data_IF_291177861296
#
_entry.id   IF_291177861296
#
_cell.length_a   1.000
_cell.length_b   1.000
_cell.length_c   1.000
_cell.angle_alpha   90.00
_cell.angle_beta   90.00
_cell.angle_gamma   90.00
#
_symmetry.space_group_name_H-M   'P 1'
#
loop_
_entity.id
_entity.type
_entity.pdbx_description
1 polymer ?
#
# COMPACT_ATOMS: atom_id res chain seq x y z
N UNK A 1 -6.07 22.67 0.40
CA UNK A 1 -5.41 21.48 0.90
C UNK A 1 -5.89 20.46 1.09
N UNK A 2 -7.50 20.04 1.47
CA UNK A 2 -7.83 18.88 1.22
C UNK A 2 -8.37 18.41 -0.23
N UNK A 3 -9.46 19.62 -1.09
CA UNK A 3 -9.83 19.25 -2.37
C UNK A 3 -8.20 18.97 -3.19
N UNK A 4 -7.16 19.16 -3.31
CA UNK A 4 -5.70 18.91 -3.80
C UNK A 4 -5.12 17.26 -3.47
N UNK A 5 -5.49 17.39 -2.13
CA UNK A 5 -5.47 15.74 -1.63
C UNK A 5 -6.05 14.56 -2.03
N UNK A 6 -7.58 15.28 -2.10
CA UNK A 6 -8.52 14.49 -2.63
C UNK A 6 -7.92 14.04 -3.91
N UNK A 7 -8.24 15.40 -4.84
CA UNK A 7 -8.32 15.19 -6.42
C UNK A 7 -6.67 15.03 -6.87
N UNK A 8 -5.73 15.08 -6.79
CA UNK A 8 -4.32 14.97 -6.89
C UNK A 8 -3.64 13.95 -6.44
N UNK A 9 -3.91 12.98 -5.38
CA UNK A 9 -3.56 12.02 -4.73
C UNK A 9 -3.78 10.60 -5.00
N UNK A 10 -3.12 9.68 -5.02
CA UNK A 10 -3.13 8.24 -5.44
C UNK A 10 -3.88 7.53 -4.71
N UNK A 11 -4.21 7.91 -3.43
CA UNK A 11 -4.73 7.20 -2.56
C UNK A 11 -5.92 5.95 -3.26
N UNK A 12 -6.55 6.71 -4.55
CA UNK A 12 -8.15 5.45 -5.11
C UNK A 12 -7.50 4.30 -5.41
N UNK A 13 -5.99 4.47 -6.02
CA UNK A 13 -5.19 3.61 -7.07
C UNK A 13 -4.83 2.37 -5.80
N UNK A 14 -4.55 2.66 -4.86
CA UNK A 14 -3.95 2.13 -3.50
C UNK A 14 -5.26 0.73 -3.12
N UNK A 15 -6.41 1.48 -3.37
CA UNK A 15 -7.85 0.77 -2.11
C UNK A 15 -8.49 0.09 -4.08
N UNK A 16 -7.91 0.84 -5.04
CA UNK A 16 -8.43 -0.12 -6.09
C UNK A 16 -7.54 -1.71 -5.77
N UNK A 17 -6.36 -1.40 -6.14
CA UNK A 17 -5.12 -2.81 -6.11
C UNK A 17 -5.29 -3.54 -4.86
N UNK A 18 -5.75 -2.65 -3.49
CA UNK A 18 -5.84 -3.73 -2.70
C UNK A 18 -7.03 -4.75 -2.64
N UNK A 19 -8.90 -4.43 -3.44
CA UNK A 19 -9.48 -5.15 -3.98
C UNK A 19 -9.12 -6.05 -4.70
N UNK A 20 -8.55 -5.75 -6.02
CA UNK A 20 -8.04 -6.69 -6.82
C UNK A 20 -7.31 -7.80 -6.76
N UNK A 21 -6.13 -7.18 -5.21
CA UNK A 21 -5.41 -8.26 -5.14
C UNK A 21 -6.02 -9.18 -3.84
N UNK A 22 -6.86 -8.74 -2.94
CA UNK A 22 -7.97 -9.28 -2.41
C UNK A 22 -8.95 -10.35 -2.93
N UNK A 23 -9.49 -10.06 -4.56
CA UNK A 23 -9.65 -10.93 -5.49
C UNK A 23 -9.14 -12.20 -5.81
N UNK A 24 -7.65 -12.19 -6.63
CA UNK A 24 -7.01 -12.30 -6.54
C UNK A 24 -6.49 -13.96 -5.28
N UNK A 25 -6.35 -13.25 -4.11
CA UNK A 25 -6.10 -14.13 -3.26
C UNK A 25 -7.07 -15.16 -2.85
N UNK A 26 -8.56 -14.30 -2.86
CA UNK A 26 -10.09 -15.22 -2.98
C UNK A 26 -9.73 -16.34 -4.23
N UNK A 27 -9.34 -16.16 -5.65
CA UNK A 27 -9.29 -17.66 -6.53
C UNK A 27 -8.31 -18.10 -6.17
N UNK A 28 -7.18 -17.90 -6.19
CA UNK A 28 -5.90 -18.66 -5.90
C UNK A 28 -6.08 -19.53 -4.78
N UNK A 29 -5.93 -18.59 -3.46
CA UNK A 29 -6.18 -19.61 -2.24
C UNK A 29 -7.47 -20.13 -2.19
N UNK A 30 -8.48 -19.49 -2.45
CA UNK A 30 -9.75 -20.51 -2.23
C UNK A 30 -10.48 -21.21 -3.05
N UNK A 31 -10.17 -20.84 -4.33
CA UNK A 31 -10.49 -22.02 -5.57
C UNK A 31 -9.74 -22.92 -6.38
N UNK A 32 -8.38 -22.75 -6.20
CA UNK A 32 -7.37 -23.27 -6.81
C UNK A 32 -6.53 -23.76 -5.95
N UNK A 33 -6.10 -23.47 -4.72
CA UNK A 33 -5.53 -24.28 -3.77
C UNK A 33 -6.32 -24.90 -2.93
N UNK A 34 -7.70 -24.58 -2.48
CA UNK A 34 -8.68 -25.19 -1.51
C UNK A 34 -8.59 -24.99 -0.52
N UNK A 35 -7.21 -24.14 -0.13
CA UNK A 35 -7.27 -23.53 1.65
C UNK A 35 -8.76 -22.38 1.89
N UNK A 36 -8.97 -23.09 3.08
CA UNK A 36 -10.08 -22.29 3.71
C UNK A 36 -9.73 -21.03 4.52
N UNK A 37 -10.44 -20.01 4.00
CA UNK A 37 -9.48 -18.57 5.00
C UNK A 37 -10.89 -17.86 5.26
N UNK A 38 -10.56 -17.16 6.69
CA UNK A 38 -11.92 -15.90 6.51
C UNK A 38 -11.24 -14.75 5.30
N UNK A 39 -11.71 -14.67 4.47
CA UNK A 39 -12.11 -13.73 3.38
C UNK A 39 -12.08 -12.32 3.43
N UNK A 40 -12.55 -11.68 4.23
CA UNK A 40 -13.24 -10.32 5.06
C UNK A 40 -11.88 -9.85 5.72
N UNK A 41 -10.95 -11.03 6.62
CA UNK A 41 -10.73 -10.15 7.49
C UNK A 41 -8.96 -10.03 6.50
N UNK A 42 -9.07 -11.26 5.04
CA UNK A 42 -7.13 -10.63 4.59
C UNK A 42 -8.09 -9.25 3.62
N UNK A 43 -9.14 -9.21 3.45
CA UNK A 43 -9.66 -7.61 2.78
C UNK A 43 -9.10 -6.58 4.29
N UNK A 44 -9.73 -6.77 5.12
CA UNK A 44 -9.64 -6.14 6.15
C UNK A 44 -7.99 -5.60 6.44
N UNK A 45 -7.59 -6.60 6.30
CA UNK A 45 -5.71 -6.48 6.71
C UNK A 45 -5.22 -5.56 5.27
N UNK A 46 -5.57 -5.96 4.39
CA UNK A 46 -5.24 -5.01 3.03
C UNK A 46 -5.43 -3.65 3.21
N UNK A 47 -6.44 -3.43 3.47
CA UNK A 47 -7.60 -1.98 3.33
C UNK A 47 -6.36 -1.08 4.71
N UNK A 48 -6.51 -2.08 5.76
CA UNK A 48 -5.90 -1.16 6.86
C UNK A 48 -4.43 -1.21 6.35
N UNK A 49 -3.51 -1.59 5.70
CA UNK A 49 -2.03 -1.25 5.16
C UNK A 49 -1.84 -0.16 4.57
N UNK A 50 -2.90 0.11 3.72
CA UNK A 50 -2.71 1.70 3.13
C UNK A 50 -3.19 2.63 4.46
N UNK A 51 -3.60 2.65 5.43
CA UNK A 51 -3.11 3.56 6.89
C UNK A 51 -1.57 3.65 6.52
N UNK A 52 -0.66 3.01 6.30
CA UNK A 52 0.98 3.95 6.05
C UNK A 52 0.61 5.72 5.86
N UNK A 53 0.17 5.66 4.69
CA UNK A 53 -0.30 6.88 4.00
C UNK A 53 -0.53 8.15 5.68
N UNK A 54 -0.94 7.67 6.91
CA UNK A 54 -0.89 8.50 7.51
C UNK A 54 0.38 9.70 8.01
N UNK A 55 1.47 8.47 7.71
CA UNK A 55 2.77 9.40 8.07
C UNK A 55 2.66 10.74 7.18
N UNK A 56 2.25 10.80 6.25
CA UNK A 56 2.33 11.80 5.17
C UNK A 56 1.69 13.11 6.26
N UNK A 57 1.23 12.87 7.58
CA UNK A 57 0.93 14.22 8.62
C UNK A 57 1.73 14.51 9.07
N UNK A 58 3.34 13.72 9.26
CA UNK A 58 4.39 14.26 9.99
C UNK A 58 5.56 15.08 8.88
N UNK A 59 5.14 15.30 7.76
CA UNK A 59 5.89 15.73 6.70
C UNK A 59 5.61 17.20 6.69
N UNK A 60 6.73 17.90 5.99
CA UNK A 60 7.09 19.59 5.51
C UNK A 60 7.40 19.34 3.92
N UNK A 61 6.68 19.96 3.25
CA UNK A 61 5.52 20.18 3.59
C UNK A 61 4.00 18.96 3.30
N UNK A 62 3.17 18.98 4.00
CA UNK A 62 1.85 18.11 4.06
C UNK A 62 1.68 17.31 3.07
N UNK A 63 1.52 17.98 1.86
CA UNK A 63 0.48 17.53 0.80
C UNK A 63 1.88 18.54 -0.73
N UNK A 64 1.93 18.30 -1.52
CA UNK A 64 3.17 18.65 -2.58
C UNK A 64 2.42 17.64 -3.64
N UNK A 65 2.03 18.05 -4.90
CA UNK A 65 1.63 17.59 -6.54
C UNK A 65 3.28 16.90 -6.94
N UNK A 66 3.01 15.45 -7.44
CA UNK A 66 4.33 15.51 -7.96
C UNK A 66 5.20 14.83 -7.37
N UNK A 67 5.27 15.29 -6.10
CA UNK A 67 6.28 14.63 -5.04
C UNK A 67 6.53 13.28 -5.24
N UNK A 68 7.75 12.13 -5.05
CA UNK A 68 7.58 11.04 -5.09
C UNK A 68 7.49 10.61 -3.30
N UNK A 69 7.01 9.60 -3.21
CA UNK A 69 6.35 9.35 -1.95
C UNK A 69 7.41 8.48 -1.43
N UNK A 70 8.29 7.90 -1.52
CA UNK A 70 9.32 6.76 -1.19
C UNK A 70 10.70 7.85 -0.75
N UNK A 71 10.95 7.97 0.55
CA UNK A 71 12.19 8.23 1.47
C UNK A 71 12.29 9.78 1.81
N UNK A 72 10.44 10.06 1.41
CA UNK A 72 10.04 11.90 1.57
C UNK A 72 9.29 11.63 3.21
N UNK A 73 9.01 10.79 3.52
CA UNK A 73 8.20 10.06 4.63
C UNK A 73 8.69 9.14 5.81
N UNK A 74 8.46 9.15 6.99
CA UNK A 74 8.84 8.28 7.56
C UNK A 74 8.98 6.61 7.41
N UNK A 75 7.82 6.78 7.20
CA UNK A 75 7.17 5.16 7.20
C UNK A 75 7.76 4.45 5.50
N UNK A 76 7.69 5.64 4.82
CA UNK A 76 8.02 5.39 3.63
C UNK A 76 9.38 5.48 3.45
N UNK A 77 10.30 5.22 4.42
CA UNK A 77 11.52 5.07 3.93
C UNK A 77 12.04 3.80 3.59
N UNK A 78 12.71 3.93 2.99
CA UNK A 78 13.37 2.31 1.98
C UNK A 78 13.93 1.52 3.15
N UNK A 79 14.43 2.09 4.11
CA UNK A 79 15.39 1.42 4.94
C UNK A 79 14.79 0.58 6.32
N UNK A 80 12.85 0.72 5.95
CA UNK A 80 11.55 -0.27 6.46
C UNK A 80 11.58 -1.45 5.76
N UNK A 81 11.92 -1.33 4.49
CA UNK A 81 11.28 -2.61 3.49
C UNK A 81 11.53 -4.08 3.97
N UNK A 82 12.56 -4.02 4.69
CA UNK A 82 13.31 -5.25 4.97
C UNK A 82 12.35 -5.60 6.47
N UNK A 83 11.93 -4.89 7.19
CA UNK A 83 10.64 -5.05 7.90
C UNK A 83 9.64 -5.27 7.86
N UNK A 84 9.25 -4.87 6.73
CA UNK A 84 7.74 -5.46 6.13
C UNK A 84 7.62 -6.71 5.33
N UNK A 85 8.70 -6.74 4.58
CA UNK A 85 9.36 -8.01 4.33
C UNK A 85 9.37 -9.34 5.08
N UNK A 86 9.60 -9.12 6.19
CA UNK A 86 9.97 -9.59 7.67
C UNK A 86 8.26 -10.07 8.12
N UNK A 87 7.87 -9.39 8.58
CA UNK A 87 6.04 -9.32 8.35
C UNK A 87 4.99 -9.92 7.78
N UNK A 88 5.79 -10.95 6.35
CA UNK A 88 5.59 -11.43 6.06
C UNK A 88 4.96 -13.08 6.21
N UNK A 89 5.91 -13.63 7.42
CA UNK A 89 6.60 -14.62 8.03
C UNK A 89 5.45 -14.36 9.28
N UNK A 90 4.74 -13.41 9.56
CA UNK A 90 3.64 -13.21 11.06
C UNK A 90 2.31 -13.84 10.68
N UNK A 91 1.37 -13.29 11.68
CA UNK A 91 0.13 -13.57 11.24
C UNK A 91 0.02 -12.59 10.81
N UNK A 92 0.13 -11.26 10.55
CA UNK A 92 -0.21 -10.43 9.77
C UNK A 92 0.10 -10.31 8.40
N UNK A 93 0.52 -11.40 7.70
CA UNK A 93 1.12 -11.35 6.11
C UNK A 93 0.16 -10.60 5.17
N UNK A 94 -1.06 -10.59 5.21
CA UNK A 94 -1.75 -10.13 4.22
C UNK A 94 -1.39 -8.24 4.88
N UNK A 95 -1.53 -7.85 5.86
CA UNK A 95 -1.46 -6.95 6.05
C UNK A 95 0.27 -6.40 5.31
N UNK A 96 0.83 -6.90 5.66
CA UNK A 96 2.51 -6.45 5.15
C UNK A 96 2.60 -7.02 3.62
N UNK A 97 1.86 -8.00 3.18
CA UNK A 97 1.72 -8.10 2.01
C UNK A 97 1.10 -6.64 0.83
N UNK A 98 -0.18 -6.14 1.73
CA UNK A 98 -0.77 -4.61 1.60
C UNK A 98 0.44 -3.67 1.57
N UNK A 99 0.91 -3.53 2.36
CA UNK A 99 2.56 -2.62 3.21
C UNK A 99 3.39 -2.66 1.81
N UNK A 100 3.72 -4.14 1.09
CA UNK A 100 4.62 -3.82 -0.14
C UNK A 100 4.06 -4.15 -1.18
N UNK A 101 2.79 -4.03 -1.22
CA UNK A 101 1.72 -3.42 -3.04
C UNK A 101 1.88 -1.90 -2.68
N UNK A 102 1.78 -1.97 -1.51
CA UNK A 102 1.59 0.06 -1.40
C UNK A 102 2.85 0.54 -1.98
N UNK A 103 3.95 0.25 -1.35
CA UNK A 103 5.38 0.75 -1.65
C UNK A 103 5.67 0.12 -3.14
N UNK A 104 5.11 -0.73 -3.42
CA UNK A 104 5.40 -1.06 -4.94
C UNK A 104 4.49 0.04 -6.24
N UNK A 105 3.20 0.17 -5.61
CA UNK A 105 2.18 1.47 -6.36
C UNK A 105 3.56 2.89 -6.15
N UNK A 106 3.76 3.43 -5.01
CA UNK A 106 4.32 4.36 -4.65
C UNK A 106 5.83 4.69 -5.42
N UNK A 107 6.50 2.90 -5.21
CA UNK A 107 7.67 3.37 -6.74
C UNK A 107 7.32 3.80 -7.87
N UNK A 108 6.43 2.77 -8.58
CA UNK A 108 5.91 2.99 -9.84
C UNK A 108 5.65 4.45 -9.95
N UNK A 109 4.82 5.21 -9.06
CA UNK A 109 4.68 6.68 -9.47
C UNK A 109 5.49 7.68 -9.57
N UNK A 110 6.75 7.17 -8.64
CA UNK A 110 8.17 8.12 -8.89
C UNK A 110 8.56 7.97 -9.71
N UNK A 111 8.42 6.59 -10.45
CA UNK A 111 9.22 6.16 -11.87
C UNK A 111 8.68 6.85 -13.02
N UNK A 112 7.61 7.32 -12.58
CA UNK A 112 6.25 7.76 -13.51
C UNK A 112 6.82 9.72 -13.83
N UNK A 113 7.24 10.10 -12.22
CA UNK A 113 7.80 11.51 -12.13
C UNK A 113 9.11 11.83 -12.83
N UNK A 114 10.26 10.63 -13.59
CA UNK A 114 10.93 10.68 -13.71
C UNK A 114 11.56 10.89 -15.62
N UNK A 115 10.31 10.57 -15.92
CA UNK A 115 9.97 10.28 -17.54
C UNK A 115 9.81 11.68 -18.29
N UNK A 116 8.85 12.77 -17.71
CA UNK A 116 9.02 13.92 -17.68
C UNK A 116 9.84 15.30 -17.54
#
# INVERSE_FOLDING_TARGET
MLLNIITQSDWWLHLLVSFLLWGILYIVEGKILGRSFKTWMVLGQLLTANLIDLDHLFSWPIYQAGRCSLNNHFLHSTNFLPVYALGLLSRFRYFFLGILVHFLIDYLGCLDFWWF
#
